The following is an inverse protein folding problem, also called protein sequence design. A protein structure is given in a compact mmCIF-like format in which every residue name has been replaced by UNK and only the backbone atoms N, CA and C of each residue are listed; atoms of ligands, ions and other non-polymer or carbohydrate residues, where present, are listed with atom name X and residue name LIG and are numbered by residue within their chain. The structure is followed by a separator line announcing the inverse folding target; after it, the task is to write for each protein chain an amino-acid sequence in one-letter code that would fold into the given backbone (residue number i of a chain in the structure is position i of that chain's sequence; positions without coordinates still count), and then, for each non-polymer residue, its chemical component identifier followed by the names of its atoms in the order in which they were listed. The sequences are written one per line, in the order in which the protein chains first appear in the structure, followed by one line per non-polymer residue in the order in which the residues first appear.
data_IF_121121196415
#
_entry.id   IF_121121196415
#
_cell.length_a   1.000
_cell.length_b   1.000
_cell.length_c   1.000
_cell.angle_alpha   90.00
_cell.angle_beta   90.00
_cell.angle_gamma   90.00
#
_symmetry.space_group_name_H-M   'P 1'
#
loop_
_entity.id
_entity.type
_entity.pdbx_description
1 polymer ?
#
# COMPACT_ATOMS: atom_id res chain seq x y z
N UNK A 1 6.80 -3.78 11.17
CA UNK A 1 6.49 -2.33 11.12
C UNK A 1 6.01 -1.97 10.08
N UNK A 2 4.80 -0.87 10.25
CA UNK A 2 4.13 -0.23 9.37
C UNK A 2 4.97 1.25 9.13
N UNK A 3 4.85 1.41 7.58
CA UNK A 3 5.96 2.54 6.83
C UNK A 3 4.90 3.65 6.44
N UNK A 4 3.43 3.03 6.12
CA UNK A 4 2.55 3.58 6.22
C UNK A 4 1.33 2.76 6.51
N UNK A 5 0.15 4.18 6.59
CA UNK A 5 -0.72 3.98 7.16
C UNK A 5 -2.45 3.94 6.21
N UNK A 6 -3.25 3.63 5.79
CA UNK A 6 -4.28 3.84 4.95
C UNK A 6 -4.95 4.49 4.92
N UNK A 7 -4.79 5.56 6.14
CA UNK A 7 -4.98 7.16 6.28
C UNK A 7 -3.98 7.64 5.40
N UNK A 8 -3.22 7.37 5.69
CA UNK A 8 -1.91 8.08 4.49
C UNK A 8 -1.81 8.04 3.42
N UNK A 9 -2.42 6.65 3.07
CA UNK A 9 -2.40 6.52 1.62
C UNK A 9 -3.86 7.56 0.42
N UNK A 10 -4.57 7.64 1.99
CA UNK A 10 -5.36 8.10 1.68
C UNK A 10 -5.27 10.09 1.29
N UNK A 11 -4.43 10.25 1.99
CA UNK A 11 -3.59 11.76 1.81
C UNK A 11 -2.88 11.80 0.52
N UNK A 12 -2.35 10.54 -0.53
CA UNK A 12 -1.59 10.28 -1.04
C UNK A 12 -2.25 10.39 -3.11
N UNK A 13 -3.43 9.65 -2.66
CA UNK A 13 -4.70 9.38 -3.94
C UNK A 13 -5.91 9.66 -3.14
N UNK A 14 -5.97 9.63 -4.50
CA UNK A 14 -7.80 10.01 -4.62
C UNK A 14 -8.66 8.79 -3.94
N UNK A 15 -9.42 8.80 -3.23
CA UNK A 15 -10.15 7.55 -2.20
C UNK A 15 -11.10 7.04 -3.64
N UNK A 16 -11.11 7.62 -4.62
CA UNK A 16 -12.37 7.09 -5.38
C UNK A 16 -11.44 5.73 -6.31
N UNK A 17 -10.09 6.11 -6.68
CA UNK A 17 -9.20 5.33 -7.32
C UNK A 17 -8.79 4.03 -6.73
N UNK A 18 -9.15 4.55 -5.39
CA UNK A 18 -7.92 3.24 -4.42
C UNK A 18 -9.55 2.62 -4.10
N UNK A 19 -10.34 3.23 -4.24
CA UNK A 19 -12.52 2.33 -3.43
C UNK A 19 -12.15 1.47 -4.88
N UNK A 20 -12.23 1.92 -6.19
CA UNK A 20 -12.30 1.23 -7.65
C UNK A 20 -11.12 0.19 -7.75
N UNK A 21 -10.74 0.17 -7.28
CA UNK A 21 -9.01 -0.96 -6.91
C UNK A 21 -9.15 -2.05 -5.96
N UNK A 22 -9.68 -1.95 -5.16
CA UNK A 22 -9.46 -2.72 -3.65
C UNK A 22 -11.32 -4.65 -3.91
N UNK A 23 -12.01 -3.80 -4.72
CA UNK A 23 -12.93 -4.56 -4.97
C UNK A 23 -13.18 -5.58 -6.01
N UNK A 24 -13.18 -6.36 -6.32
CA UNK A 24 -13.58 -7.59 -7.62
C UNK A 24 -14.64 -7.28 -8.40
N UNK A 25 -15.52 -6.71 -8.18
CA UNK A 25 -16.78 -6.44 -9.09
C UNK A 25 -16.90 -4.54 -9.52
N UNK A 26 -17.49 -4.00 -10.53
CA UNK A 26 -17.46 -3.08 -10.43
C UNK A 26 -17.91 -2.45 -9.70
N UNK A 27 -18.56 -2.51 -8.58
CA UNK A 27 -18.33 -1.59 -7.08
C UNK A 27 -17.35 -0.98 -6.31
N UNK A 28 -17.07 0.42 -6.37
CA UNK A 28 -16.51 1.06 -5.10
C UNK A 28 -16.29 0.87 -4.19
N UNK A 29 -15.29 0.77 -3.15
CA UNK A 29 -15.46 0.63 -1.85
C UNK A 29 -15.21 2.76 -1.07
N UNK A 30 -16.00 2.67 -0.40
CA UNK A 30 -16.33 3.95 0.03
C UNK A 30 -14.96 4.18 1.11
N UNK A 31 -14.24 4.89 1.02
CA UNK A 31 -13.08 5.75 1.97
C UNK A 31 -13.39 5.36 3.63
N UNK A 32 -14.53 5.62 3.98
CA UNK A 32 -15.02 4.81 5.64
C UNK A 32 -14.17 2.93 5.34
N UNK A 33 -14.86 2.88 4.00
CA UNK A 33 -14.67 1.03 4.27
C UNK A 33 -13.33 0.38 4.23
N UNK A 34 -12.66 1.41 3.02
CA UNK A 34 -11.17 0.39 2.47
C UNK A 34 -10.12 1.41 3.51
N UNK A 35 -10.26 1.95 4.52
CA UNK A 35 -9.31 2.92 5.79
C UNK A 35 -9.92 2.16 6.63
N UNK A 36 -11.04 0.93 6.97
CA UNK A 36 -11.37 0.21 8.14
C UNK A 36 -10.62 -1.17 7.98
N UNK A 37 -10.05 -1.35 8.67
CA UNK A 37 -8.72 -2.67 9.29
C UNK A 37 -9.91 -3.67 9.29
N UNK A 38 -10.41 -4.01 9.25
CA UNK A 38 -11.70 -4.96 9.64
C UNK A 38 -12.77 -5.22 8.56
N UNK A 39 -13.10 -4.84 7.34
CA UNK A 39 -13.61 -4.83 6.19
C UNK A 39 -13.00 -5.84 5.41
N UNK A 40 -13.45 -6.03 4.19
CA UNK A 40 -12.60 -7.05 3.32
C UNK A 40 -11.48 -5.97 2.44
N UNK A 41 -12.21 -5.03 2.11
CA UNK A 41 -11.68 -3.67 1.24
C UNK A 41 -10.22 -3.40 2.55
N UNK A 42 -10.82 -2.96 3.44
CA UNK A 42 -9.55 -2.64 4.31
C UNK A 42 -8.61 -3.22 4.81
N UNK A 43 -8.77 -4.82 4.77
CA UNK A 43 -7.67 -6.22 5.03
C UNK A 43 -6.68 -6.06 3.55
N UNK A 44 -7.50 -5.95 2.28
CA UNK A 44 -6.66 -5.87 0.90
C UNK A 44 -5.83 -4.51 0.83
N UNK A 45 -6.52 -3.46 1.41
CA UNK A 45 -5.36 -2.41 1.45
C UNK A 45 -3.89 -2.71 2.14
N UNK A 46 -4.42 -3.23 3.97
CA UNK A 46 -3.74 -3.60 4.10
C UNK A 46 -2.16 -4.39 3.71
N UNK A 47 -2.82 -5.59 3.06
CA UNK A 47 -2.24 -7.03 2.59
C UNK A 47 -1.16 -5.72 1.30
N UNK A 48 -1.95 -4.85 0.90
CA UNK A 48 -0.94 -4.49 -0.16
C UNK A 48 0.15 -3.53 0.30
N UNK A 49 -0.11 -3.00 1.13
CA UNK A 49 0.79 -1.94 2.15
C UNK A 49 2.22 -2.94 2.58
N UNK A 50 1.62 -4.48 3.16
CA UNK A 50 2.23 -4.79 3.81
C UNK A 50 3.49 -5.33 2.49
N UNK A 51 3.32 -5.69 1.41
CA UNK A 51 3.68 -6.31 0.46
C UNK A 51 4.43 -5.24 -0.36
N UNK A 52 4.12 -4.13 -0.40
CA UNK A 52 5.04 -2.59 -0.43
C UNK A 52 5.93 -2.53 0.15
N UNK A 53 5.50 -2.32 1.67
CA UNK A 53 6.46 -2.54 2.62
C UNK A 53 7.86 -3.30 2.38
N UNK A 54 7.60 -4.77 2.13
CA UNK A 54 8.28 -5.85 1.72
C UNK A 54 9.23 -6.13 0.98
N UNK A 55 8.85 -5.44 -0.33
CA UNK A 55 9.20 -4.78 -1.49
C UNK A 55 10.74 -3.78 -0.99
N UNK A 56 10.26 -2.73 -0.33
CA UNK A 56 11.08 -1.42 -0.39
C UNK A 56 12.22 -2.32 0.65
N UNK A 57 11.58 -2.99 1.38
CA UNK A 57 12.33 -2.81 2.33
C UNK A 57 13.75 -4.05 2.09
N UNK A 58 13.33 -4.55 1.27
CA UNK A 58 14.15 -5.86 0.71
C UNK A 58 14.92 -5.01 -0.39
N UNK A 59 14.21 -4.27 -1.22
CA UNK A 59 15.67 -3.50 -1.84
C UNK A 59 16.77 -2.23 -1.47
N UNK A 60 16.38 -1.92 -0.17
CA UNK A 60 17.14 -0.94 0.16
C UNK A 60 18.19 -1.74 1.29
N UNK A 61 17.82 -3.18 1.92
CA UNK A 61 18.58 -3.84 2.84
C UNK A 61 19.45 -4.84 1.96
N UNK A 62 19.45 -4.84 0.76
CA UNK A 62 20.05 -6.09 -0.05
C UNK A 62 21.67 -5.54 -0.59
N UNK A 63 21.93 -4.36 0.04
CA UNK A 63 23.77 -3.95 0.05
C UNK A 63 24.27 -3.80 1.14
N UNK A 64 23.22 -4.06 2.44
CA UNK A 64 23.85 -4.18 3.28
C UNK A 64 24.57 -2.48 4.10
N UNK A 65 23.47 -1.77 3.10
CA UNK A 65 24.13 -0.15 3.57
C UNK A 65 22.77 0.22 4.58
N UNK A 66 21.65 -0.28 4.61
CA UNK A 66 20.93 0.16 5.72
C UNK A 66 20.33 -0.96 6.37
N UNK A 67 20.01 -0.59 7.84
CA UNK A 67 19.50 -2.06 8.28
C UNK A 67 18.09 -1.92 8.84
N UNK A 68 17.58 -2.58 8.60
CA UNK A 68 15.66 -2.48 9.35
C UNK A 68 15.23 -1.44 10.33
N UNK A 69 16.43 -1.89 11.36
CA UNK A 69 16.56 -1.31 12.64
C UNK A 69 16.89 0.85 12.68
N UNK A 70 17.91 0.53 11.49
CA UNK A 70 18.17 1.97 11.26
C UNK A 70 16.78 2.40 10.71
N UNK A 71 15.74 1.96 9.48
CA UNK A 71 14.71 2.47 8.84
C UNK A 71 13.30 2.96 10.14
N UNK A 72 13.44 1.98 10.95
CA UNK A 72 12.41 2.24 11.91
C UNK A 72 13.13 3.21 12.71
N UNK A 73 13.90 3.27 13.22
CA UNK A 73 14.92 4.73 13.92
C UNK A 73 14.24 5.87 13.08
N UNK A 74 14.38 5.86 12.14
CA UNK A 74 14.41 7.30 11.03
C UNK A 74 12.92 7.57 10.84
N UNK A 75 12.33 6.34 11.07
CA UNK A 75 10.71 6.71 10.92
C UNK A 75 9.87 7.38 12.08
N UNK A 76 10.74 6.59 13.15
CA UNK A 76 10.55 7.09 14.45
C UNK A 76 10.17 8.56 14.68
N UNK A 77 11.97 8.91 15.12
CA UNK A 77 12.84 9.99 15.36
C UNK A 77 12.29 10.86 14.31
N UNK A 78 12.26 10.92 12.78
CA UNK A 78 12.58 11.91 12.24
C UNK A 78 11.15 11.85 11.27
N UNK A 79 10.05 11.42 11.39
CA UNK A 79 8.69 11.30 10.65
C UNK A 79 8.09 12.15 9.95
N UNK A 80 8.91 13.46 9.84
CA UNK A 80 8.74 14.60 8.61
C UNK A 80 9.82 14.91 8.06
N UNK A 81 10.61 14.27 8.41
CA UNK A 81 12.18 14.90 6.90
C UNK A 81 11.74 14.28 5.53
N UNK A 82 12.40 14.74 4.67
CA UNK A 82 12.19 14.25 3.55
C UNK A 82 12.68 13.10 3.40
N UNK A 83 13.20 12.19 4.05
CA UNK A 83 13.77 10.82 4.03
C UNK A 83 12.66 9.61 4.08
N UNK A 84 11.84 10.08 5.03
CA UNK A 84 10.58 9.47 5.95
C UNK A 84 9.53 9.65 4.76
N UNK A 85 9.24 10.90 4.09
CA UNK A 85 8.48 11.43 3.23
C UNK A 85 8.75 10.72 1.95
N UNK A 86 9.65 10.52 1.93
CA UNK A 86 10.13 9.81 0.45
C UNK A 86 9.80 8.43 0.73
N UNK A 87 10.22 7.91 1.27
CA UNK A 87 10.12 6.39 2.06
C UNK A 87 7.94 5.94 1.71
N UNK A 88 7.53 6.87 2.94
CA UNK A 88 6.15 6.88 2.88
C UNK A 88 5.67 6.71 1.04
N UNK A 89 6.12 7.67 0.15
CA UNK A 89 5.52 8.26 -1.07
C UNK A 89 5.57 6.85 -1.66
N UNK A 90 6.97 6.15 -1.83
CA UNK A 90 7.49 4.90 -2.73
C UNK A 90 6.76 3.86 -2.25
N UNK A 91 6.01 4.06 -0.53
CA UNK A 91 5.50 2.45 -0.11
C UNK A 91 3.81 3.00 -0.58
N UNK A 92 3.31 3.96 -1.17
CA UNK A 92 1.87 4.35 -1.55
C UNK A 92 2.03 3.95 -2.99
N UNK A 93 2.92 4.44 -3.52
CA UNK A 93 3.23 3.97 -4.92
C UNK A 93 2.81 2.95 -5.59
N UNK A 94 4.16 2.15 -4.60
CA UNK A 94 3.60 0.22 -4.75
C UNK A 94 2.40 -0.26 -4.45
N UNK A 95 1.93 0.50 -3.15
CA UNK A 95 0.64 -0.07 -2.95
C UNK A 95 -0.38 -0.12 -3.83
N UNK A 96 -0.62 1.11 -4.32
CA UNK A 96 -1.64 1.21 -5.16
C UNK A 96 -1.21 0.92 -6.26
N UNK A 97 -0.25 0.42 -7.34
CA UNK A 97 0.51 -0.42 -8.10
C UNK A 97 0.70 -1.58 -8.01
N UNK A 98 0.44 -2.59 -6.19
CA UNK A 98 -0.40 -3.67 -6.08
C UNK A 98 -2.18 -3.98 -5.82
N UNK A 99 -2.37 -2.82 -5.58
CA UNK A 99 -4.11 -3.27 -6.05
C UNK A 99 -4.25 -3.03 -7.51
N UNK A 100 -3.52 -2.25 -8.36
CA UNK A 100 -4.37 -2.07 -9.28
C UNK A 100 -4.36 -3.16 -10.35
N UNK A 101 -2.92 -4.13 -9.88
CA UNK A 101 -2.22 -5.51 -10.24
C UNK A 101 -3.36 -6.44 -10.11
N UNK A 102 -3.79 -6.84 -8.82
CA UNK A 102 -4.66 -7.36 -8.37
C UNK A 102 -5.91 -7.14 -8.95
N UNK A 103 -6.54 -6.11 -9.18
CA UNK A 103 -7.72 -6.09 -10.01
C UNK A 103 -7.80 -6.85 -11.22
N UNK A 104 -6.24 -6.24 -11.97
CA UNK A 104 -6.18 -6.71 -13.44
C UNK A 104 -6.38 -8.01 -13.15
N UNK A 105 -5.74 -8.52 -12.00
CA UNK A 105 -5.41 -10.32 -12.64
C UNK A 105 -6.38 -10.69 -12.19
N UNK A 106 -8.07 -10.30 -11.07
CA UNK A 106 -8.82 -10.86 -11.04
C UNK A 106 -10.14 -10.46 -12.29
N UNK A 107 -9.80 -9.70 -13.49
CA UNK A 107 -10.37 -9.53 -14.32
C UNK A 107 -10.31 -10.71 -15.40
N UNK A 108 -9.23 -10.75 -16.06
CA UNK A 108 -8.42 -11.72 -16.70
C UNK A 108 -8.73 -13.33 -15.84
N UNK A 109 -8.69 -13.45 -15.34
CA UNK A 109 -9.44 -15.16 -14.10
C UNK A 109 -11.23 -15.23 -14.65
N UNK A 110 -11.59 -13.56 -14.20
CA UNK A 110 -12.56 -13.37 -14.95
C UNK A 110 -13.73 -13.91 -16.40
N UNK A 111 -12.21 -13.22 -16.89
CA UNK A 111 -12.63 -13.18 -18.67
C UNK A 111 -12.56 -14.91 -18.87
N UNK A 112 -11.05 -15.42 -18.24
CA UNK A 112 -11.21 -16.60 -18.56
C UNK A 112 -12.03 -18.37 -18.56
N UNK A 113 -12.99 -17.75 -17.70
CA UNK A 113 -14.38 -18.19 -16.95
C UNK A 113 -15.39 -17.97 -17.95
N UNK A 114 -15.38 -17.30 -18.46
CA UNK A 114 -16.11 -16.85 -19.48
C UNK A 114 -16.26 -17.57 -20.88
#
# INVERSE_FOLDING_TARGET
MALLTASELLLRYDGRRVGDAVLDDDTRASDADWTNGSSTAGQRVLAAIADAEGELISAITVGDRYTLPQIATLMADQPTSYSANLIRRIVADLTYGNLLLRRANAADELNALA
#
